data_IF_180518023184
#
_entry.id   IF_180518023184
#
_cell.length_a   1.000
_cell.length_b   1.000
_cell.length_c   1.000
_cell.angle_alpha   90.00
_cell.angle_beta   90.00
_cell.angle_gamma   90.00
#
_symmetry.space_group_name_H-M   'P 1'
#
loop_
_entity.id
_entity.type
_entity.pdbx_description
1 polymer ?
#
# COMPACT_ATOMS: atom_id res chain seq x y z
N UNK A 1 -17.71 17.04 -1.14
CA UNK A 1 -16.94 16.20 -1.92
C UNK A 1 -15.85 15.33 -0.95
N UNK A 2 -16.59 14.50 0.27
CA UNK A 2 -15.07 14.33 1.33
C UNK A 2 -14.82 13.47 1.24
N UNK A 3 -13.37 14.63 1.13
CA UNK A 3 -12.28 12.64 1.35
C UNK A 3 -12.99 12.10 2.46
N UNK A 4 -12.90 10.61 2.35
CA UNK A 4 -12.93 9.88 3.92
C UNK A 4 -11.36 9.07 3.73
N UNK A 5 -10.75 9.79 4.43
CA UNK A 5 -9.57 9.19 5.42
C UNK A 5 -10.54 8.04 6.31
N UNK A 6 -9.83 6.84 6.34
CA UNK A 6 -10.81 5.92 7.53
C UNK A 6 -10.17 6.82 8.74
N UNK A 7 -10.94 6.26 9.77
CA UNK A 7 -10.77 6.80 10.89
C UNK A 7 -9.52 6.20 11.50
N UNK A 8 -8.42 7.07 12.07
CA UNK A 8 -6.94 6.65 12.73
C UNK A 8 -6.28 6.63 11.36
N UNK A 9 -6.69 6.40 10.27
CA UNK A 9 -5.46 6.85 9.17
C UNK A 9 -4.74 8.55 9.40
N UNK A 10 -3.69 8.80 9.14
CA UNK A 10 -3.06 10.27 9.00
C UNK A 10 -2.31 9.91 7.48
N UNK A 11 -2.69 10.90 6.47
CA UNK A 11 -2.17 10.55 5.17
C UNK A 11 -0.59 11.02 5.76
N UNK A 12 0.16 10.80 5.70
CA UNK A 12 1.53 11.06 5.92
C UNK A 12 2.36 12.05 4.49
N UNK A 13 2.16 11.71 3.67
CA UNK A 13 1.90 12.02 2.01
C UNK A 13 1.50 11.63 1.01
N UNK A 14 0.95 12.39 -0.34
CA UNK A 14 0.53 12.30 -1.02
C UNK A 14 1.81 12.21 -2.24
N UNK A 15 2.36 11.07 -2.36
CA UNK A 15 3.60 11.18 -3.41
C UNK A 15 5.10 11.46 -3.20
N UNK A 16 5.50 10.21 -2.29
CA UNK A 16 6.52 10.21 -1.82
C UNK A 16 7.93 9.53 -2.94
N UNK A 17 8.95 10.06 -3.05
CA UNK A 17 9.81 9.19 -3.95
C UNK A 17 10.90 8.69 -2.74
N UNK A 18 11.21 7.33 -3.12
CA UNK A 18 11.97 6.78 -1.66
C UNK A 18 12.94 5.83 -2.87
N UNK A 19 14.09 5.38 -2.73
CA UNK A 19 14.82 4.22 -3.67
C UNK A 19 13.97 3.03 -3.64
N UNK A 20 12.91 2.45 -3.19
CA UNK A 20 12.11 1.62 -3.80
C UNK A 20 11.25 2.21 -4.85
N UNK A 21 11.30 3.34 -5.42
CA UNK A 21 10.21 4.48 -6.27
C UNK A 21 9.71 5.13 -5.89
N UNK A 22 7.93 5.50 -6.26
CA UNK A 22 7.51 6.29 -5.98
C UNK A 22 6.17 5.23 -5.48
N UNK A 23 5.69 5.86 -4.19
CA UNK A 23 4.08 5.77 -3.50
C UNK A 23 3.79 6.29 -4.19
N UNK A 24 2.02 5.84 -4.43
CA UNK A 24 1.05 6.39 -4.94
C UNK A 24 0.35 7.11 -3.53
N UNK A 25 -0.10 6.57 -2.13
CA UNK A 25 -0.16 6.76 -1.01
C UNK A 25 -0.18 6.26 -0.17
N UNK A 26 0.82 7.17 0.94
CA UNK A 26 0.84 6.42 2.31
C UNK A 26 0.91 7.17 3.65
N UNK A 27 0.33 6.42 4.55
CA UNK A 27 -0.17 6.71 5.71
C UNK A 27 0.66 5.59 6.95
N UNK A 28 0.10 6.32 8.39
CA UNK A 28 0.68 6.07 9.23
C UNK A 28 -0.95 5.26 9.80
N UNK A 29 -0.21 3.80 10.43
CA UNK A 29 -1.53 3.10 11.11
C UNK A 29 -1.31 3.69 12.44
N UNK A 30 -2.54 3.12 13.59
CA UNK A 30 -2.44 3.48 14.81
C UNK A 30 -1.42 2.49 15.63
N UNK A 31 -1.20 1.73 14.93
CA UNK A 31 -0.13 0.46 15.82
C UNK A 31 1.22 0.79 15.54
N UNK A 32 1.31 2.02 14.67
CA UNK A 32 2.67 2.72 14.65
C UNK A 32 3.96 1.67 13.21
N UNK A 33 2.47 1.11 12.02
CA UNK A 33 3.02 0.39 10.76
C UNK A 33 3.06 1.43 10.04
N UNK A 34 3.00 0.95 8.81
CA UNK A 34 2.47 1.81 7.81
C UNK A 34 1.89 1.10 6.68
N UNK A 35 0.75 2.25 6.26
CA UNK A 35 -0.19 1.43 5.15
C UNK A 35 -0.44 2.26 3.75
N UNK A 36 0.27 1.33 2.46
CA UNK A 36 0.69 2.16 1.60
C UNK A 36 -0.45 1.57 0.91
N UNK A 37 -0.85 2.38 0.07
CA UNK A 37 -2.39 2.11 -1.41
C UNK A 37 -1.64 2.55 -2.67
N UNK A 38 -1.29 1.62 -3.52
CA UNK A 38 -0.72 2.02 -5.43
C UNK A 38 -1.79 1.48 -6.06
N UNK A 39 -1.73 2.67 -6.99
CA UNK A 39 -3.37 2.77 -7.99
C UNK A 39 -2.81 1.74 -9.15
N UNK A 40 -3.67 1.27 -9.71
CA UNK A 40 -3.29 0.80 -11.13
C UNK A 40 -4.11 0.68 -12.47
N UNK A 41 -4.14 1.12 -13.24
CA UNK A 41 -5.11 1.12 -14.53
C UNK A 41 -6.05 0.18 -14.53
N UNK A 42 -5.47 -1.23 -14.54
CA UNK A 42 -6.20 -2.11 -14.39
C UNK A 42 -5.71 -3.29 -13.04
N UNK A 43 -6.30 -3.70 -12.51
CA UNK A 43 -6.01 -4.66 -11.61
C UNK A 43 -6.99 -6.38 -11.89
N UNK A 44 -6.24 -7.16 -11.96
CA UNK A 44 -6.94 -8.81 -11.45
C UNK A 44 -7.72 -8.85 -10.56
N UNK A 45 -8.86 -9.77 -10.66
CA UNK A 45 -10.19 -9.58 -9.77
C UNK A 45 -9.54 -10.55 -8.75
N UNK A 46 -8.74 -11.57 -9.30
CA UNK A 46 -8.41 -12.53 -8.26
C UNK A 46 -7.29 -11.97 -7.55
N UNK A 47 -6.51 -12.29 -6.38
CA UNK A 47 -5.82 -12.08 -5.65
C UNK A 47 -4.22 -12.34 -5.54
N UNK A 48 -4.05 -13.82 -5.81
CA UNK A 48 -3.12 -14.34 -6.54
C UNK A 48 -2.09 -14.08 -7.89
N UNK A 49 -3.74 -13.40 -8.99
CA UNK A 49 -2.61 -13.35 -9.79
C UNK A 49 -2.64 -11.52 -10.16
N UNK A 50 -2.93 -10.99 -9.12
CA UNK A 50 -2.74 -9.65 -8.35
C UNK A 50 -1.41 -9.36 -7.97
N UNK A 51 -1.34 -10.66 -7.00
CA UNK A 51 -0.18 -10.85 -6.48
C UNK A 51 1.17 -11.21 -7.41
N UNK A 52 0.78 -12.09 -8.08
CA UNK A 52 1.49 -12.57 -9.72
C UNK A 52 2.47 -11.05 -10.33
N UNK A 53 1.18 -10.58 -10.69
CA UNK A 53 1.99 -9.23 -11.37
C UNK A 53 2.43 -8.16 -10.47
N UNK A 54 2.31 -7.72 -9.22
CA UNK A 54 2.62 -6.54 -8.84
C UNK A 54 3.58 -6.62 -7.64
N UNK A 55 3.11 -7.99 -6.88
CA UNK A 55 4.13 -8.46 -5.92
C UNK A 55 5.61 -8.12 -5.83
N UNK A 56 6.43 -8.46 -6.53
CA UNK A 56 7.79 -7.69 -6.69
C UNK A 56 8.08 -6.18 -6.07
N UNK A 57 6.81 -5.63 -6.89
CA UNK A 57 6.81 -3.71 -6.79
C UNK A 57 6.73 -3.95 -4.80
N UNK A 58 5.70 -4.41 -4.53
CA UNK A 58 4.91 -4.38 -3.31
C UNK A 58 5.70 -4.64 -2.09
N UNK A 59 6.52 -5.80 -2.51
CA UNK A 59 8.00 -6.24 -1.67
C UNK A 59 8.86 -5.51 -1.58
N UNK A 60 9.09 -4.62 -2.67
CA UNK A 60 10.25 -3.72 -2.39
C UNK A 60 9.80 -2.31 -1.08
N UNK A 61 8.40 -2.06 -1.20
CA UNK A 61 7.60 -1.01 -0.74
C UNK A 61 7.75 -1.44 0.84
N UNK A 62 7.53 -2.52 1.06
CA UNK A 62 7.60 -3.49 2.18
C UNK A 62 8.89 -3.31 3.05
N UNK A 63 9.92 -3.69 2.43
CA UNK A 63 11.10 -4.03 3.11
C UNK A 63 11.75 -2.18 3.11
N UNK A 64 11.64 -1.47 2.65
CA UNK A 64 11.69 -0.27 2.52
C UNK A 64 11.00 0.81 3.69
N UNK A 65 9.93 0.24 4.01
CA UNK A 65 8.75 0.74 5.38
C UNK A 65 9.27 -0.41 6.36
N UNK A 66 9.49 -0.85 6.61
CA UNK A 66 9.93 -1.99 7.81
C UNK A 66 11.63 -1.74 8.15
N UNK A 67 12.20 -1.42 7.27
CA UNK A 67 13.79 -0.72 7.46
C UNK A 67 13.55 0.30 8.88
N UNK A 68 12.44 1.59 8.19
CA UNK A 68 12.37 2.14 9.50
C UNK A 68 11.58 2.11 10.57
N UNK A 69 11.92 0.50 11.03
CA UNK A 69 11.36 0.19 12.75
C UNK A 69 10.06 0.02 12.23
N UNK A 70 9.17 0.24 11.77
CA UNK A 70 8.06 -0.03 11.58
C UNK A 70 7.22 -1.42 11.77
N UNK A 71 6.77 -2.03 12.85
CA UNK A 71 6.52 -3.15 13.21
C UNK A 71 5.53 -4.01 11.82
N UNK A 72 4.79 -3.43 11.23
CA UNK A 72 3.71 -4.02 10.31
C UNK A 72 3.43 -2.67 8.66
N UNK A 73 3.58 -3.62 7.54
CA UNK A 73 3.07 -2.48 6.52
C UNK A 73 2.04 -3.50 5.61
N UNK A 74 0.87 -2.49 5.63
CA UNK A 74 -0.09 -3.21 5.01
C UNK A 74 -0.45 -2.16 3.43
N UNK A 75 -0.25 -3.05 2.75
CA UNK A 75 -0.27 -2.62 1.17
C UNK A 75 -1.05 -3.19 0.28
N UNK A 76 -1.99 -2.32 0.01
CA UNK A 76 -3.29 -2.29 -0.82
C UNK A 76 -3.07 -1.91 -2.60
N UNK A 77 -3.27 -2.81 -3.18
CA UNK A 77 -3.70 -2.70 -4.60
C UNK A 77 -5.24 -2.21 -5.01
N UNK A 78 -5.48 -1.04 -5.71
CA UNK A 78 -6.57 -0.27 -5.99
C UNK A 78 -6.79 -0.44 -7.20
N UNK A 79 -7.71 -1.24 -8.14
CA UNK A 79 -8.04 -0.82 -9.64
C UNK A 79 -8.59 0.84 -9.94
N UNK A 80 -7.81 1.49 -10.52
CA UNK A 80 -8.90 2.71 -11.00
C UNK A 80 -9.82 2.62 -12.37
N UNK A 81 -9.79 1.15 -12.68
CA UNK A 81 -10.91 0.92 -13.82
C UNK A 81 -12.13 0.55 -12.97
N UNK A 82 -12.09 -0.45 -11.74
CA UNK A 82 -12.69 -0.73 -11.05
C UNK A 82 -12.54 -0.90 -9.82
N UNK A 83 -13.06 0.48 -9.22
CA UNK A 83 -12.63 1.22 -7.84
C UNK A 83 -12.97 -0.09 -6.44
N UNK A 84 -13.85 -0.97 -7.02
CA UNK A 84 -14.28 -2.42 -6.09
C UNK A 84 -13.30 -3.69 -5.97
N UNK A 85 -12.77 -3.74 -6.62
CA UNK A 85 -11.76 -4.30 -6.83
C UNK A 85 -10.05 -3.94 -5.82
N UNK A 86 -10.24 -4.11 -4.90
CA UNK A 86 -8.64 -3.82 -3.93
C UNK A 86 -8.13 -5.42 -3.13
N UNK A 87 -7.25 -5.32 -3.59
CA UNK A 87 -6.52 -6.68 -2.86
C UNK A 87 -5.20 -5.41 -1.42
N UNK A 88 -5.56 -6.64 -0.28
CA UNK A 88 -4.93 -6.05 1.11
C UNK A 88 -3.74 -7.05 1.25
N UNK A 89 -2.48 -6.99 1.22
CA UNK A 89 -1.53 -7.45 1.83
C UNK A 89 -0.74 -7.19 2.84
N UNK A 90 -0.65 -8.07 4.25
CA UNK A 90 0.46 -7.76 5.33
C UNK A 90 1.94 -8.50 5.69
N UNK A 91 2.91 -7.40 5.60
CA UNK A 91 4.24 -7.96 6.27
C UNK A 91 4.47 -7.29 7.75
N UNK A 92 5.33 -8.31 7.89
CA UNK A 92 5.61 -7.68 9.43
C UNK A 92 7.07 -7.88 9.31
N UNK A 93 7.52 -7.11 10.25
CA UNK A 93 9.73 -7.06 10.81
C UNK A 93 9.31 -8.55 10.82
N UNK A 94 10.29 -9.38 10.69
CA UNK A 94 10.38 -10.88 11.00
C UNK A 94 11.52 -10.75 11.81
#
# INVERSE_FOLDING_TARGET
>A
MTSRVAPGVSIARALVQVDAGRFDALARTEDGGWWVVDWKTTLSADREDAWTEHGRQLERYARTLLATGAPSVQLTLVSLGSPDVAHTFTRTAG
#
